data_IF_417405016678
#
_entry.id   IF_417405016678
#
_cell.length_a   1.000
_cell.length_b   1.000
_cell.length_c   1.000
_cell.angle_alpha   90.00
_cell.angle_beta   90.00
_cell.angle_gamma   90.00
#
_symmetry.space_group_name_H-M   'P 1'
#
loop_
_entity.id
_entity.type
_entity.pdbx_description
1 polymer ?
#
# COMPACT_ATOMS: atom_id res chain seq x y z
N UNK A 1 -64.90 -63.19 -10.46
CA UNK A 1 -63.84 -63.88 -11.58
C UNK A 1 -62.65 -63.23 -11.24
N UNK A 2 -61.74 -63.71 -10.42
CA UNK A 2 -61.02 -64.67 -11.04
C UNK A 2 -60.38 -64.33 -12.28
N UNK A 3 -59.09 -64.57 -12.91
CA UNK A 3 -57.77 -64.99 -12.28
C UNK A 3 -56.37 -63.91 -12.87
N UNK A 4 -54.95 -64.00 -12.28
CA UNK A 4 -54.20 -65.20 -11.40
C UNK A 4 -52.53 -64.43 -11.41
N UNK A 5 -52.17 -64.36 -10.59
CA UNK A 5 -50.18 -64.20 -10.33
C UNK A 5 -49.92 -65.34 -11.06
N UNK A 6 -48.46 -65.13 -11.70
CA UNK A 6 -47.37 -65.28 -10.70
C UNK A 6 -46.03 -64.26 -10.53
N UNK A 7 -45.74 -63.85 -9.15
CA UNK A 7 -44.78 -64.67 -8.46
C UNK A 7 -43.52 -64.74 -9.73
N UNK A 8 -42.29 -64.36 -8.86
CA UNK A 8 -41.08 -64.68 -8.50
C UNK A 8 -40.08 -63.42 -7.62
N UNK A 9 -40.05 -64.15 -6.16
CA UNK A 9 -39.09 -63.38 -5.81
C UNK A 9 -37.77 -64.04 -6.19
N UNK A 10 -36.46 -63.39 -6.11
CA UNK A 10 -36.05 -62.76 -4.49
C UNK A 10 -34.64 -62.35 -4.41
N UNK A 11 -34.42 -60.97 -3.68
CA UNK A 11 -33.26 -60.61 -3.46
C UNK A 11 -31.57 -61.35 -3.22
N UNK A 12 -30.85 -61.20 -3.62
CA UNK A 12 -29.98 -60.43 -2.55
C UNK A 12 -28.68 -60.31 -3.37
N UNK A 13 -27.57 -59.50 -2.89
CA UNK A 13 -26.00 -59.10 -2.69
C UNK A 13 -25.28 -59.58 -3.65
N UNK A 14 -24.60 -58.04 -4.45
CA UNK A 14 -23.30 -58.21 -4.81
C UNK A 14 -22.87 -56.77 -4.65
N UNK A 15 -22.15 -57.03 -3.78
CA UNK A 15 -21.40 -55.15 -3.12
C UNK A 15 -20.12 -55.36 -3.80
N UNK A 16 -19.64 -54.36 -4.85
CA UNK A 16 -18.59 -53.93 -5.10
C UNK A 16 -18.64 -52.29 -4.93
N UNK A 17 -18.44 -51.69 -4.42
CA UNK A 17 -17.89 -49.89 -4.70
C UNK A 17 -16.95 -49.95 -5.38
N UNK A 18 -16.91 -49.58 -6.99
CA UNK A 18 -16.29 -48.87 -7.96
C UNK A 18 -16.33 -47.87 -7.65
N UNK A 19 -14.76 -47.05 -7.22
CA UNK A 19 -14.24 -45.92 -7.60
C UNK A 19 -14.94 -44.39 -8.05
N UNK A 20 -15.48 -43.56 -6.86
CA UNK A 20 -15.44 -42.09 -7.39
C UNK A 20 -14.42 -41.29 -7.04
N UNK A 21 -13.62 -41.14 -8.02
CA UNK A 21 -12.53 -40.01 -8.23
C UNK A 21 -13.09 -39.01 -8.68
N UNK A 22 -12.35 -37.80 -8.29
CA UNK A 22 -12.54 -36.31 -8.28
C UNK A 22 -13.88 -35.91 -8.78
N UNK A 23 -14.25 -35.17 -7.90
CA UNK A 23 -13.76 -33.55 -7.76
C UNK A 23 -13.90 -32.59 -6.67
N UNK A 24 -12.17 -32.58 -6.27
CA UNK A 24 -12.39 -31.63 -5.24
C UNK A 24 -13.19 -29.88 -5.70
N UNK A 25 -13.44 -29.28 -4.96
CA UNK A 25 -13.79 -27.84 -5.35
C UNK A 25 -12.53 -26.99 -5.58
N UNK A 26 -12.68 -26.37 -6.78
CA UNK A 26 -12.65 -24.74 -6.86
C UNK A 26 -11.69 -24.31 -5.85
N UNK A 27 -10.20 -24.38 -6.10
CA UNK A 27 -9.62 -23.35 -5.64
C UNK A 27 -9.37 -22.19 -6.98
N UNK A 28 -10.14 -21.11 -7.66
CA UNK A 28 -10.25 -20.46 -8.16
C UNK A 28 -8.19 -19.45 -7.67
N UNK A 29 -7.12 -19.90 -8.67
CA UNK A 29 -5.83 -19.58 -8.85
C UNK A 29 -5.99 -18.33 -9.65
N UNK A 30 -6.87 -16.92 -9.15
CA UNK A 30 -6.88 -15.93 -9.84
C UNK A 30 -5.06 -15.04 -9.33
N UNK A 31 -4.56 -16.27 -10.02
CA UNK A 31 -3.19 -15.03 -10.38
C UNK A 31 -3.41 -13.57 -10.27
N UNK A 32 -3.64 -12.83 -9.32
CA UNK A 32 -3.46 -11.57 -9.35
C UNK A 32 -2.15 -10.80 -8.47
N UNK A 33 -1.28 -10.54 -9.63
CA UNK A 33 -0.46 -9.68 -9.43
C UNK A 33 -0.22 -8.57 -8.98
N UNK A 34 -0.12 -8.09 -8.00
CA UNK A 34 -0.13 -6.98 -7.16
C UNK A 34 1.28 -6.22 -7.89
N UNK A 35 1.06 -5.47 -8.92
CA UNK A 35 1.87 -4.70 -9.48
C UNK A 35 2.53 -3.97 -8.59
N UNK A 36 4.10 -4.10 -8.99
CA UNK A 36 5.33 -3.17 -8.20
C UNK A 36 5.34 -1.95 -8.12
N UNK A 37 4.13 -1.12 -8.90
CA UNK A 37 4.09 0.35 -9.22
C UNK A 37 4.39 1.07 -7.69
N UNK A 38 3.18 -0.01 -6.68
CA UNK A 38 2.93 1.20 -5.33
C UNK A 38 4.36 1.39 -5.07
N UNK A 39 6.03 0.83 -5.08
CA UNK A 39 7.18 1.52 -4.38
C UNK A 39 7.14 2.41 -5.29
N UNK A 40 7.30 3.01 -6.44
CA UNK A 40 7.30 3.96 -7.30
C UNK A 40 6.64 4.87 -6.69
N UNK A 41 5.09 4.87 -6.87
CA UNK A 41 4.38 5.70 -5.89
C UNK A 41 4.37 6.74 -4.83
N UNK A 42 5.26 5.45 -3.82
CA UNK A 42 5.59 6.13 -2.41
C UNK A 42 6.84 6.75 -2.16
N UNK A 43 7.62 7.21 -3.58
CA UNK A 43 8.89 7.90 -3.64
C UNK A 43 8.13 9.76 -4.31
N UNK A 44 7.21 9.46 -5.13
CA UNK A 44 6.32 10.70 -5.81
C UNK A 44 5.43 11.42 -4.56
N UNK A 45 4.56 10.86 -3.91
CA UNK A 45 4.19 11.11 -2.85
C UNK A 45 5.00 11.84 -1.37
N UNK A 46 6.11 10.91 -1.27
CA UNK A 46 6.84 12.15 -0.82
C UNK A 46 7.49 13.02 -1.20
N UNK A 47 7.26 13.03 -2.53
CA UNK A 47 8.27 14.59 -3.04
C UNK A 47 6.63 15.46 -2.96
N UNK A 48 5.86 15.13 -3.35
CA UNK A 48 4.32 16.19 -3.76
C UNK A 48 4.36 16.48 -2.54
N UNK A 49 4.09 15.77 -1.12
CA UNK A 49 4.31 16.39 0.26
C UNK A 49 5.05 17.16 0.36
N UNK A 50 6.73 17.55 0.28
CA UNK A 50 7.36 18.19 0.73
C UNK A 50 7.13 19.44 -0.31
N UNK A 51 6.67 19.92 -1.39
CA UNK A 51 6.40 20.40 -2.47
C UNK A 51 4.82 21.37 -2.00
N UNK A 52 4.13 20.84 -1.36
CA UNK A 52 3.15 21.48 -0.76
C UNK A 52 3.09 22.12 0.02
N UNK A 53 4.19 21.49 1.72
CA UNK A 53 4.67 21.71 2.72
C UNK A 53 5.68 23.28 2.85
N UNK A 54 6.61 23.28 1.23
CA UNK A 54 7.07 24.41 1.06
C UNK A 54 6.57 25.74 0.29
N UNK A 55 5.16 25.58 -0.04
CA UNK A 55 4.19 26.14 -0.37
C UNK A 55 3.03 26.60 0.82
N UNK A 56 2.75 25.86 1.49
CA UNK A 56 1.79 26.27 3.09
C UNK A 56 3.16 26.97 3.87
N UNK A 57 4.23 26.78 3.79
CA UNK A 57 4.96 27.90 4.56
C UNK A 57 5.10 28.98 3.87
N UNK A 58 5.69 29.14 3.06
CA UNK A 58 5.54 30.26 2.24
C UNK A 58 4.57 31.04 2.27
N UNK A 59 3.10 30.82 2.34
CA UNK A 59 1.71 31.77 2.64
C UNK A 59 1.98 32.32 4.10
N UNK A 60 2.66 31.21 4.76
CA UNK A 60 2.57 31.59 6.31
C UNK A 60 3.72 32.14 6.87
N UNK A 61 4.88 32.45 5.99
CA UNK A 61 5.99 33.18 6.19
C UNK A 61 5.55 34.71 5.56
N UNK A 62 4.34 34.78 4.98
CA UNK A 62 4.23 36.07 4.03
C UNK A 62 3.40 36.67 5.20
N UNK A 63 2.11 35.78 5.16
CA UNK A 63 1.66 36.24 6.46
C UNK A 63 1.89 36.82 7.85
N UNK A 64 2.92 36.29 8.16
CA UNK A 64 3.84 36.69 9.01
C UNK A 64 4.47 38.02 9.14
N UNK A 65 4.80 37.90 7.94
CA UNK A 65 5.73 39.43 7.02
C UNK A 65 4.63 40.08 7.34
N UNK A 66 3.09 40.29 6.70
CA UNK A 66 2.34 41.05 6.80
C UNK A 66 1.49 41.79 7.98
N UNK A 67 2.18 40.79 8.98
CA UNK A 67 1.68 41.11 10.25
C UNK A 67 2.33 42.25 11.61
N UNK A 68 3.93 41.86 10.93
CA UNK A 68 4.85 42.28 11.44
C UNK A 68 4.94 43.47 10.69
N UNK A 69 4.49 44.39 9.47
CA UNK A 69 4.27 45.24 8.92
C UNK A 69 3.41 46.15 9.80
N UNK A 70 4.13 46.39 11.08
CA UNK A 70 2.92 48.03 11.50
C UNK A 70 2.49 48.99 10.77
N UNK A 71 1.09 49.24 11.80
CA UNK A 71 0.37 50.48 10.79
C UNK A 71 1.35 51.60 10.51
N UNK A 72 1.41 51.95 9.18
CA UNK A 72 1.57 52.63 8.82
C UNK A 72 1.49 53.73 9.58
N UNK A 73 2.24 55.16 10.34
CA UNK A 73 2.03 56.22 10.93
C UNK A 73 1.65 56.84 10.20
N UNK A 74 0.45 57.12 9.73
CA UNK A 74 0.03 58.26 8.67
C UNK A 74 1.01 59.60 8.73
N UNK A 75 1.82 59.22 7.91
CA UNK A 75 2.12 60.26 7.22
C UNK A 75 1.89 60.93 6.53
N UNK A 76 1.02 62.51 6.23
CA UNK A 76 0.18 63.20 5.31
C UNK A 76 1.20 62.85 3.99
N UNK A 77 0.18 61.93 3.41
CA UNK A 77 1.04 61.61 1.97
C UNK A 77 0.74 62.70 0.44
N UNK A 78 2.00 63.53 0.46
CA UNK A 78 2.21 64.24 -0.65
C UNK A 78 1.58 64.13 -2.29
N UNK A 79 0.70 65.00 -2.28
CA UNK A 79 -0.32 64.27 -3.70
C UNK A 79 0.87 63.48 -4.70
N UNK A 80 1.85 64.01 -5.01
CA UNK A 80 2.67 62.99 -5.81
C UNK A 80 3.11 61.74 -5.27
N UNK A 81 3.65 61.88 -4.54
CA UNK A 81 3.70 60.06 -3.67
C UNK A 81 3.00 59.35 -3.62
N UNK A 82 1.37 59.90 -3.56
CA UNK A 82 -0.04 59.39 -3.15
C UNK A 82 -0.10 58.84 -4.60
N UNK A 83 -0.84 59.66 -5.90
CA UNK A 83 -0.36 59.17 -7.54
C UNK A 83 0.05 58.43 -7.62
N UNK A 84 1.37 58.69 -7.45
CA UNK A 84 2.58 57.75 -7.55
C UNK A 84 2.18 56.34 -7.04
N UNK A 85 2.00 56.38 -5.98
CA UNK A 85 1.39 54.60 -5.62
C UNK A 85 0.41 54.44 -6.00
N UNK A 86 -1.08 55.48 -6.37
CA UNK A 86 -1.88 55.12 -7.23
C UNK A 86 -1.63 54.59 -8.77
N UNK A 87 -1.35 55.36 -9.44
CA UNK A 87 -1.04 54.90 -10.97
C UNK A 87 -0.35 53.33 -10.86
N UNK A 88 0.47 53.61 -9.81
CA UNK A 88 1.63 51.81 -9.89
C UNK A 88 0.19 50.63 -9.01
N UNK A 89 -0.21 51.19 -7.72
CA UNK A 89 -1.36 50.04 -7.15
C UNK A 89 -2.65 49.75 -8.53
N UNK A 90 -2.91 50.31 -9.70
CA UNK A 90 -3.66 50.06 -10.56
C UNK A 90 -3.09 49.78 -11.91
N UNK A 91 -1.98 49.50 -11.83
CA UNK A 91 -1.47 48.85 -13.04
C UNK A 91 -0.88 49.75 -14.05
N UNK A 92 -1.15 51.30 -14.20
CA UNK A 92 -0.83 51.76 -15.22
C UNK A 92 0.39 52.93 -15.43
N UNK A 93 1.49 51.75 -15.45
CA UNK A 93 3.32 51.88 -15.51
C UNK A 93 3.47 53.57 -16.65
N UNK A 94 3.00 53.09 -17.65
CA UNK A 94 3.53 54.16 -18.72
C UNK A 94 2.79 55.34 -18.36
N UNK A 95 1.40 55.57 -17.57
CA UNK A 95 1.04 56.74 -16.91
C UNK A 95 1.91 57.09 -15.71
N UNK A 96 2.44 56.42 -15.19
CA UNK A 96 2.98 56.72 -13.77
C UNK A 96 4.45 56.80 -14.66
N UNK A 97 5.37 56.68 -15.92
CA UNK A 97 6.46 57.34 -16.27
C UNK A 97 6.23 58.67 -16.60
N UNK A 98 5.26 58.96 -17.53
CA UNK A 98 4.93 60.63 -17.76
C UNK A 98 4.90 61.35 -16.86
N UNK A 99 3.99 60.96 -15.78
CA UNK A 99 3.43 61.85 -14.55
C UNK A 99 4.95 62.19 -13.84
N UNK A 100 5.62 60.97 -13.54
CA UNK A 100 7.43 61.30 -12.96
C UNK A 100 8.49 62.14 -14.01
N UNK A 101 7.89 61.85 -15.13
CA UNK A 101 9.40 62.80 -15.73
C UNK A 101 8.63 64.26 -16.09
N UNK A 102 7.34 64.42 -16.11
CA UNK A 102 6.93 65.90 -16.25
C UNK A 102 6.88 66.45 -14.81
N UNK A 103 6.62 66.07 -13.71
CA UNK A 103 6.97 66.15 -12.38
C UNK A 103 8.04 66.76 -12.12
N UNK A 104 9.01 65.55 -12.45
CA UNK A 104 10.56 66.04 -12.44
C UNK A 104 11.12 67.29 -13.20
N UNK A 105 10.48 67.22 -14.14
CA UNK A 105 11.00 68.55 -15.32
C UNK A 105 10.24 69.45 -14.63
N UNK A 106 8.98 69.98 -14.17
CA UNK A 106 8.30 71.17 -13.55
C UNK A 106 9.10 71.55 -12.25
N UNK A 107 9.51 70.10 -11.18
CA UNK A 107 10.37 70.89 -10.19
C UNK A 107 11.78 71.58 -11.07
N UNK A 108 12.52 71.06 -12.02
CA UNK A 108 13.55 71.56 -12.41
C UNK A 108 13.53 73.07 -13.04
N UNK A 109 12.18 73.27 -13.72
CA UNK A 109 11.85 74.40 -13.96
C UNK A 109 11.65 75.79 -13.01
N UNK A 110 11.20 74.79 -11.57
CA UNK A 110 10.63 76.24 -10.27
C UNK A 110 9.34 76.43 -10.26
N UNK A 111 8.14 75.76 -11.39
CA UNK A 111 7.28 76.39 -11.52
C UNK A 111 6.27 75.95 -10.33
N UNK A 112 6.59 74.56 -9.76
CA UNK A 112 5.98 73.81 -8.57
C UNK A 112 7.01 74.13 -6.83
N UNK A 113 6.52 75.00 -5.96
CA UNK A 113 6.84 74.28 -4.73
C UNK A 113 6.81 73.09 -4.06
N UNK A 114 8.06 71.95 -3.92
CA UNK A 114 7.42 70.88 -3.33
C UNK A 114 7.31 70.89 -1.79
N UNK A 115 7.28 72.31 -0.80
CA UNK A 115 6.92 71.96 0.13
C UNK A 115 5.48 72.82 0.52
N UNK A 116 4.59 73.48 -1.00
CA UNK A 116 2.78 74.26 -1.06
C UNK A 116 2.43 72.73 -1.49
N UNK A 117 2.75 71.34 -2.13
CA UNK A 117 2.05 70.59 -2.51
C UNK A 117 1.23 70.19 -1.49
N UNK A 118 0.03 70.50 -1.55
CA UNK A 118 -1.67 70.22 -0.99
C UNK A 118 -1.45 68.35 -0.54
N UNK A 119 -1.80 68.49 0.84
CA UNK A 119 -1.72 67.50 1.66
C UNK A 119 -3.10 66.48 1.14
N UNK A 120 -2.75 64.80 0.64
CA UNK A 120 -4.04 63.80 0.28
C UNK A 120 -5.04 63.80 1.75
N UNK A 121 -6.39 64.48 1.48
CA UNK A 121 -7.56 64.06 2.38
C UNK A 121 -7.07 62.41 3.07
N UNK A 122 -6.65 62.26 4.17
CA UNK A 122 -6.50 60.65 4.77
C UNK A 122 -7.55 59.97 4.28
N UNK A 123 -8.68 60.35 3.82
CA UNK A 123 -10.28 58.70 3.51
C UNK A 123 -9.15 58.33 2.33
N UNK A 124 -9.24 59.05 0.77
CA UNK A 124 -8.42 57.95 -0.26
C UNK A 124 -7.17 57.54 0.31
N UNK A 125 -6.30 58.07 1.07
CA UNK A 125 -4.95 57.10 1.83
C UNK A 125 -5.78 56.02 2.71
N UNK A 126 -6.56 55.55 2.93
CA UNK A 126 -7.75 54.96 3.63
C UNK A 126 -8.32 53.55 2.58
N UNK A 127 -8.97 54.41 1.81
CA UNK A 127 -9.53 53.83 0.36
C UNK A 127 -8.52 52.93 -0.31
N UNK A 128 -7.27 53.57 -0.67
CA UNK A 128 -6.30 52.76 -1.20
C UNK A 128 -5.80 51.41 -0.35
N UNK A 129 -5.06 52.01 0.61
CA UNK A 129 -5.10 50.59 2.52
C UNK A 129 -5.67 49.72 2.20
N UNK A 130 -7.09 50.09 2.23
CA UNK A 130 -8.23 48.87 2.37
C UNK A 130 -8.66 48.07 0.73
N UNK A 131 -8.18 48.88 -0.21
CA UNK A 131 -8.07 48.27 -1.55
C UNK A 131 -7.11 47.13 -1.74
N UNK A 132 -6.05 47.74 -1.23
CA UNK A 132 -4.53 46.96 -0.93
C UNK A 132 -4.92 45.23 0.30
N UNK A 133 -5.37 45.64 1.20
CA UNK A 133 -6.15 44.50 2.32
C UNK A 133 -6.48 43.60 1.25
N UNK A 134 -8.30 43.78 0.94
CA UNK A 134 -8.98 43.32 -0.01
C UNK A 134 -8.16 42.72 -1.39
N UNK A 135 -7.60 43.24 -2.27
CA UNK A 135 -6.88 42.58 -3.20
C UNK A 135 -6.01 41.12 -2.60
N UNK A 136 -4.85 41.38 -1.34
CA UNK A 136 -4.55 40.42 -0.69
C UNK A 136 -4.93 39.11 -0.37
N UNK A 137 -5.89 39.53 0.48
CA UNK A 137 -6.71 38.25 1.08
C UNK A 137 -7.43 37.47 0.31
N UNK A 138 -7.85 38.16 -0.43
CA UNK A 138 -8.22 37.77 -2.02
C UNK A 138 -7.50 36.82 -2.41
N UNK A 139 -6.12 37.07 -3.04
CA UNK A 139 -5.39 35.80 -3.52
C UNK A 139 -4.96 34.88 -1.89
N UNK A 140 -5.00 35.53 -0.83
CA UNK A 140 -4.23 34.43 0.27
C UNK A 140 -5.72 33.35 -0.08
N UNK A 141 -6.75 33.86 -0.03
CA UNK A 141 -7.73 32.65 -0.06
C UNK A 141 -7.94 31.65 -1.45
N UNK A 142 -7.16 32.28 -2.36
CA UNK A 142 -7.36 31.33 -3.67
C UNK A 142 -6.07 30.10 -3.63
N UNK A 143 -4.83 31.01 -3.09
CA UNK A 143 -3.91 29.78 -2.93
C UNK A 143 -3.91 29.32 -1.70
N UNK A 144 -4.50 29.08 -0.59
CA UNK A 144 -4.63 28.42 0.85
C UNK A 144 -6.42 27.15 -0.31
N UNK A 145 -7.19 27.57 -1.31
CA UNK A 145 -7.90 27.04 -1.65
C UNK A 145 -7.17 26.07 -2.60
N UNK A 146 -5.98 26.69 -3.41
CA UNK A 146 -4.90 25.55 -4.07
C UNK A 146 -4.50 24.29 -3.78
N UNK A 147 -3.74 25.27 -2.02
CA UNK A 147 -2.86 24.35 -1.24
C UNK A 147 -3.57 23.19 -0.50
N UNK A 148 -4.90 23.26 -0.46
CA UNK A 148 -6.15 22.28 0.44
C UNK A 148 -6.69 21.61 -0.42
N UNK A 149 -6.90 21.79 -1.87
CA UNK A 149 -6.88 20.87 -3.11
C UNK A 149 -6.13 19.93 -3.16
N UNK A 150 -4.74 20.19 -3.17
CA UNK A 150 -3.50 19.55 -3.45
C UNK A 150 -3.43 18.65 -2.05
N UNK A 151 -2.94 18.99 -1.43
CA UNK A 151 -3.46 18.21 0.11
C UNK A 151 -4.20 17.08 -0.12
N UNK A 152 -5.94 17.30 -0.40
CA UNK A 152 -6.82 16.70 -0.40
C UNK A 152 -6.53 15.73 -1.44
N UNK A 153 -5.78 15.57 -2.59
CA UNK A 153 -5.80 14.60 -3.49
C UNK A 153 -4.12 13.96 -3.04
N UNK A 154 -3.24 14.71 -2.37
CA UNK A 154 -2.08 13.84 -1.43
C UNK A 154 -2.40 12.79 -0.69
N UNK A 155 -3.56 12.98 0.10
CA UNK A 155 -4.16 12.43 1.36
C UNK A 155 -4.83 11.08 0.48
N UNK A 156 -5.46 11.52 -0.52
CA UNK A 156 -6.62 10.56 -1.59
C UNK A 156 -5.42 9.50 -1.65
N UNK A 157 -4.22 9.83 -2.75
CA UNK A 157 -3.26 8.86 -2.92
C UNK A 157 -2.52 7.84 -1.73
N UNK A 158 -2.15 8.69 -0.79
CA UNK A 158 -2.14 8.14 0.51
C UNK A 158 -2.66 6.78 1.12
N UNK A 159 -3.82 7.12 1.05
CA UNK A 159 -5.16 6.26 1.37
C UNK A 159 -4.93 5.05 0.78
N UNK A 160 -4.67 5.54 -0.93
CA UNK A 160 -4.80 4.14 -1.90
C UNK A 160 -3.45 3.32 -1.03
N UNK A 161 -2.46 3.91 -1.66
CA UNK A 161 -0.96 3.02 -0.80
C UNK A 161 -1.60 2.21 0.31
N UNK A 162 -1.82 2.97 1.32
CA UNK A 162 -2.12 2.75 2.20
C UNK A 162 -2.64 1.04 2.27
N UNK A 163 -4.10 1.24 1.60
CA UNK A 163 -4.71 0.07 0.99
C UNK A 163 -4.34 -1.43 0.84
N UNK A 164 -3.48 -0.70 -0.05
CA UNK A 164 -2.91 -2.03 -1.31
C UNK A 164 -1.94 -2.63 -0.03
N UNK A 165 -1.19 -1.83 0.90
CA UNK A 165 -0.30 -2.52 1.68
C UNK A 165 -1.06 -3.46 2.74
N UNK A 166 -2.22 -2.59 3.09
CA UNK A 166 -2.87 -3.85 4.30
C UNK A 166 -3.65 -4.77 3.09
N UNK A 167 -4.19 -5.13 2.16
CA UNK A 167 -4.25 -5.89 1.48
C UNK A 167 -3.14 -6.61 1.17
N UNK A 168 -2.32 -6.16 0.60
CA UNK A 168 -0.71 -7.05 0.44
C UNK A 168 -1.04 -7.54 1.91
N UNK A 169 -0.69 -6.67 2.96
CA UNK A 169 -0.63 -7.88 3.79
C UNK A 169 -1.18 -9.03 4.31
N UNK A 170 -2.67 -8.76 4.23
CA UNK A 170 -3.13 -9.92 4.74
C UNK A 170 -3.45 -11.13 3.84
N UNK A 171 -3.24 -10.74 2.55
CA UNK A 171 -3.05 -11.81 1.48
C UNK A 171 -1.48 -12.75 2.19
N UNK A 172 -1.02 -12.17 1.97
CA UNK A 172 0.85 -13.04 2.97
C UNK A 172 0.71 -13.48 4.02
N UNK A 173 -0.51 -12.72 5.48
CA UNK A 173 -0.74 -13.43 6.82
C UNK A 173 -1.96 -15.13 6.00
N UNK A 174 -2.68 -15.27 5.53
CA UNK A 174 -3.05 -16.32 4.67
C UNK A 174 -2.52 -17.50 4.11
N UNK A 175 -1.88 -17.09 3.26
CA UNK A 175 -0.76 -17.64 2.53
C UNK A 175 0.47 -18.51 3.48
N UNK A 176 0.86 -17.44 4.34
CA UNK A 176 1.80 -18.14 5.21
C UNK A 176 1.20 -19.17 5.99
N UNK A 177 -0.28 -18.92 6.60
CA UNK A 177 -0.96 -20.00 7.66
C UNK A 177 -1.50 -21.39 6.74
N UNK A 178 -1.78 -21.28 5.51
CA UNK A 178 -2.30 -22.16 4.66
C UNK A 178 -0.52 -23.15 5.12
N UNK A 179 0.38 -22.62 3.94
CA UNK A 179 1.55 -23.19 3.79
C UNK A 179 2.08 -23.76 5.77
N UNK A 180 1.72 -23.19 6.67
CA UNK A 180 2.20 -24.09 7.90
C UNK A 180 0.93 -25.06 7.93
N UNK A 181 0.21 -24.97 7.27
CA UNK A 181 -1.07 -26.46 7.75
C UNK A 181 -0.63 -27.45 6.78
N UNK A 182 -0.61 -27.19 5.40
CA UNK A 182 0.16 -27.66 4.57
C UNK A 182 1.46 -28.86 5.29
N UNK A 183 2.54 -27.68 5.69
CA UNK A 183 3.88 -28.30 6.33
C UNK A 183 3.75 -29.19 7.58
N UNK A 184 2.40 -29.17 8.44
CA UNK A 184 1.93 -29.61 9.70
C UNK A 184 1.40 -31.10 9.05
N UNK A 185 0.50 -30.91 7.76
CA UNK A 185 0.20 -31.98 7.22
C UNK A 185 0.93 -33.17 6.97
N UNK A 186 2.02 -32.56 6.12
CA UNK A 186 3.65 -33.76 5.93
C UNK A 186 4.54 -33.93 6.91
N UNK A 187 4.80 -33.39 7.72
CA UNK A 187 5.11 -34.11 9.15
C UNK A 187 4.31 -35.00 9.32
N UNK A 188 3.39 -34.75 9.59
CA UNK A 188 2.24 -36.05 9.98
C UNK A 188 2.62 -37.73 9.51
N UNK A 189 2.78 -37.24 8.00
CA UNK A 189 2.65 -38.37 6.75
C UNK A 189 4.04 -38.40 7.02
N UNK A 190 5.13 -37.84 7.29
CA UNK A 190 6.63 -38.50 7.75
C UNK A 190 6.80 -39.18 8.51
N UNK A 191 6.39 -38.88 9.87
CA UNK A 191 6.33 -39.48 11.18
C UNK A 191 5.36 -40.89 10.69
N UNK A 192 4.64 -41.04 9.80
CA UNK A 192 3.09 -42.22 9.97
C UNK A 192 4.61 -43.13 9.00
N UNK A 193 5.44 -42.75 8.32
CA UNK A 193 5.60 -43.48 7.13
C UNK A 193 7.70 -43.79 8.24
N UNK A 194 7.49 -43.00 9.15
CA UNK A 194 8.87 -43.27 9.79
C UNK A 194 8.49 -44.61 10.93
N UNK A 195 7.40 -44.54 11.49
CA UNK A 195 7.03 -45.72 12.25
C UNK A 195 6.59 -47.04 11.03
N UNK A 196 5.96 -46.88 10.01
CA UNK A 196 6.07 -48.09 9.21
C UNK A 196 7.16 -48.89 8.55
N UNK A 197 8.50 -47.67 8.63
CA UNK A 197 9.57 -48.49 7.66
C UNK A 197 10.28 -48.80 9.36
N UNK A 198 10.27 -48.56 10.45
CA UNK A 198 10.52 -49.25 11.71
C UNK A 198 10.07 -51.09 11.94
N UNK A 199 8.55 -50.81 11.86
CA UNK A 199 7.53 -51.89 11.31
C UNK A 199 8.66 -53.05 10.73
N UNK A 200 8.37 -52.52 9.46
CA UNK A 200 8.98 -53.68 8.62
C UNK A 200 10.38 -53.94 8.31
N UNK A 201 11.57 -52.97 9.58
CA UNK A 201 12.56 -53.12 9.44
C UNK A 201 12.84 -54.63 10.71
N UNK A 202 11.60 -54.59 11.42
CA UNK A 202 11.57 -55.23 12.94
C UNK A 202 11.18 -56.53 11.49
N UNK A 203 10.45 -56.79 11.29
CA UNK A 203 9.94 -57.85 10.15
C UNK A 203 10.73 -58.54 9.62
N UNK A 204 11.68 -57.83 8.80
CA UNK A 204 12.56 -58.07 8.13
C UNK A 204 14.02 -59.29 9.19
N UNK A 205 14.01 -58.05 10.21
CA UNK A 205 14.69 -58.91 11.08
C UNK A 205 14.75 -60.14 11.85
N UNK A 206 13.08 -60.62 12.19
CA UNK A 206 12.54 -61.22 12.64
C UNK A 206 12.55 -62.55 11.61
N UNK A 207 12.05 -62.32 10.35
CA UNK A 207 12.36 -63.35 9.20
C UNK A 207 14.00 -63.65 8.81
N UNK A 208 14.70 -62.52 9.17
CA UNK A 208 15.81 -63.00 8.86
C UNK A 208 16.57 -64.21 10.23
N UNK A 209 16.10 -63.76 11.54
CA UNK A 209 16.77 -64.92 12.97
C UNK A 209 15.71 -65.98 12.70
N UNK A 210 14.38 -66.02 11.88
CA UNK A 210 13.64 -67.38 12.07
C UNK A 210 14.13 -68.53 10.56
N UNK A 211 14.34 -67.72 9.68
CA UNK A 211 15.27 -68.56 8.41
C UNK A 211 16.67 -69.44 8.76
N UNK A 212 17.44 -68.51 9.74
CA UNK A 212 18.52 -68.90 10.63
C UNK A 212 18.50 -70.36 11.41
N UNK A 213 17.10 -70.06 12.29
CA UNK A 213 16.79 -71.13 13.25
C UNK A 213 16.15 -72.09 12.33
N UNK A 214 15.49 -71.84 11.60
CA UNK A 214 15.00 -72.81 10.80
C UNK A 214 16.40 -73.84 9.60
N UNK A 215 17.52 -73.33 9.45
CA UNK A 215 18.30 -73.94 8.70
C UNK A 215 19.69 -74.69 9.76
N UNK A 216 19.57 -74.19 10.83
CA UNK A 216 20.37 -74.80 11.92
C UNK A 216 19.07 -76.44 12.25
N UNK A 217 18.27 -76.67 12.08
CA UNK A 217 17.45 -77.47 12.76
C UNK A 217 17.19 -78.33 11.45
N UNK A 218 17.13 -77.73 10.21
CA UNK A 218 17.75 -78.41 8.88
C UNK A 218 18.65 -79.04 9.26
N UNK A 219 19.66 -78.64 9.03
CA UNK A 219 21.14 -79.14 9.16
C UNK A 219 21.25 -79.84 10.22
N UNK A 220 20.84 -80.12 11.64
CA UNK A 220 20.61 -81.07 12.18
C UNK A 220 19.81 -82.47 12.00
N UNK A 221 18.49 -82.00 11.57
CA UNK A 221 17.73 -83.61 10.96
C UNK A 221 18.53 -83.88 9.82
N UNK A 222 19.46 -83.14 9.15
CA UNK A 222 20.21 -84.03 8.08
C UNK A 222 21.86 -84.89 8.39
N UNK A 223 21.92 -84.30 9.56
CA UNK A 223 22.91 -84.75 10.77
C UNK A 223 22.70 -86.44 11.07
N UNK A 224 21.53 -86.01 11.76
CA UNK A 224 20.81 -87.28 11.71
C UNK A 224 20.19 -88.37 11.12
N UNK A 225 19.94 -87.82 9.72
CA UNK A 225 19.41 -88.97 8.89
C UNK A 225 20.77 -89.38 8.26
N UNK A 226 21.98 -88.55 7.67
CA UNK A 226 23.17 -89.70 7.86
C UNK A 226 23.38 -90.33 8.53
N UNK A 227 23.63 -90.29 9.95
CA UNK A 227 23.84 -90.98 10.62
C UNK A 227 22.73 -92.44 10.59
N UNK A 228 21.65 -92.24 10.92
CA UNK A 228 20.93 -93.49 10.64
C UNK A 228 21.06 -94.34 8.94
N UNK A 229 21.61 -93.50 8.03
CA UNK A 229 21.70 -94.33 6.55
C UNK A 229 23.20 -95.02 6.79
N UNK A 230 24.33 -94.17 7.63
CA UNK A 230 25.65 -94.74 7.82
C UNK A 230 25.11 -95.96 9.20
N UNK A 231 24.12 -96.43 9.50
CA UNK A 231 23.77 -97.66 10.49
C UNK A 231 23.25 -98.55 9.79
N UNK A 232 22.16 -97.92 8.75
CA UNK A 232 21.55 -99.18 7.83
C UNK A 232 22.55 -100.02 6.81
N UNK A 233 23.71 -99.56 6.52
CA UNK A 233 24.33 -99.76 5.69
C UNK A 233 25.53 -100.92 6.18
N UNK A 234 25.83 -100.57 7.54
CA UNK A 234 26.52 -101.88 8.19
C UNK A 234 26.13 -102.91 8.87
N UNK A 235 24.64 -103.36 8.23
CA UNK A 235 23.58 -104.83 8.89
C UNK A 235 24.23 -105.58 7.31
#
# INVERSE_FOLDING_TARGET
>A
MASVQPVSETTSAGTEPREKDEMVPDNSDAAFQCEDEALNDDWALRKEGADLKATIKAIQSRVEANAAASPTVHHPETMDAFLSSFFFQMGMTETLECFQSEWAELLQRGLVDAQQVEVVPGVYVEILQLHRKLKNIQREITEYREASSAAAEILEKARKARDIQQMHHQRVLVEKNRLIEELRRLKAKCSSYESELKRQYEKYQAAVKQTMLMSLERDKMVELANETEEAGFNL
#
